data_IF_600875812742
#
_entry.id   IF_600875812742
#
_cell.length_a   1.000
_cell.length_b   1.000
_cell.length_c   1.000
_cell.angle_alpha   90.00
_cell.angle_beta   90.00
_cell.angle_gamma   90.00
#
_symmetry.space_group_name_H-M   'P 1'
#
loop_
_entity.id
_entity.type
_entity.pdbx_description
1 polymer ?
#
# COMPACT_ATOMS: atom_id res chain seq x y z
N UNK A 1 -12.42 34.06 -11.58
CA UNK A 1 -12.13 32.56 -11.83
C UNK A 1 -11.23 32.17 -10.39
N UNK A 2 -12.14 31.14 -10.11
CA UNK A 2 -11.61 30.79 -8.83
C UNK A 2 -10.34 29.58 -9.86
N UNK A 3 -8.88 29.85 -8.92
CA UNK A 3 -7.87 29.01 -9.15
C UNK A 3 -8.77 27.25 -8.89
N UNK A 4 -8.56 26.65 -9.24
CA UNK A 4 -8.65 25.12 -9.02
C UNK A 4 -7.49 25.09 -7.97
N UNK A 5 -7.53 24.51 -6.89
CA UNK A 5 -7.06 24.17 -6.18
C UNK A 5 -6.06 23.14 -6.38
N UNK A 6 -4.78 22.74 -7.13
CA UNK A 6 -4.05 21.90 -7.26
C UNK A 6 -3.69 20.86 -6.39
N UNK A 7 -3.77 21.58 -5.01
CA UNK A 7 -3.65 20.71 -4.05
C UNK A 7 -4.13 19.15 -3.23
N UNK A 8 -5.90 19.67 -3.76
CA UNK A 8 -6.14 18.98 -3.13
C UNK A 8 -6.39 17.97 -3.97
N UNK A 9 -5.72 16.37 -3.44
CA UNK A 9 -5.82 14.81 -3.91
C UNK A 9 -6.86 13.96 -3.59
N UNK A 10 -7.16 13.28 -4.40
CA UNK A 10 -7.83 11.90 -4.23
C UNK A 10 -7.39 10.66 -4.92
N UNK A 11 -8.06 9.70 -3.81
CA UNK A 11 -7.01 8.19 -3.69
C UNK A 11 -7.29 7.34 -4.56
N UNK A 12 -7.16 6.29 -5.05
CA UNK A 12 -8.16 5.18 -6.13
C UNK A 12 -8.26 4.05 -5.39
N UNK A 13 -9.69 3.59 -6.12
CA UNK A 13 -9.86 2.28 -5.35
C UNK A 13 -9.69 1.57 -5.66
N UNK A 14 -9.58 0.10 -4.55
CA UNK A 14 -8.64 -0.74 -3.86
C UNK A 14 -8.50 -2.28 -5.03
N UNK A 15 -7.33 -2.34 -5.23
CA UNK A 15 -6.98 -3.23 -6.18
C UNK A 15 -6.89 -4.98 -5.07
N UNK A 16 -7.92 -5.67 -5.13
CA UNK A 16 -8.30 -6.91 -4.70
C UNK A 16 -9.29 -8.23 -5.02
N UNK A 17 -9.14 -8.96 -4.75
CA UNK A 17 -9.52 -9.89 -5.03
C UNK A 17 -10.10 -11.00 -3.36
N UNK A 18 -11.71 -11.36 -3.43
CA UNK A 18 -12.26 -11.93 -2.11
C UNK A 18 -11.52 -12.59 -1.36
N UNK A 19 -10.64 -13.54 -1.79
CA UNK A 19 -9.49 -14.28 -1.37
C UNK A 19 -8.24 -13.70 -0.87
N UNK A 20 -7.85 -12.51 -0.81
CA UNK A 20 -6.96 -11.73 -0.67
C UNK A 20 -6.46 -12.20 0.81
N UNK A 21 -4.72 -11.97 1.36
CA UNK A 21 -4.93 -12.47 2.76
C UNK A 21 -3.82 -11.22 3.38
N UNK A 22 -3.59 -10.71 1.95
CA UNK A 22 -2.70 -9.51 2.82
C UNK A 22 -2.85 -8.23 2.26
N UNK A 23 -3.08 -6.81 2.43
CA UNK A 23 -3.03 -5.49 2.08
C UNK A 23 -1.71 -4.97 2.67
N UNK A 24 -1.39 -4.14 1.27
CA UNK A 24 -0.54 -3.29 1.44
C UNK A 24 -1.15 -2.01 1.31
N UNK A 25 -0.57 -0.97 2.07
CA UNK A 25 -1.40 -0.04 2.26
C UNK A 25 -0.34 1.60 1.96
N UNK A 26 -0.17 2.10 1.00
CA UNK A 26 0.24 3.88 1.27
C UNK A 26 0.00 4.56 1.58
N UNK A 27 -0.27 5.91 1.95
CA UNK A 27 -1.07 7.20 1.88
C UNK A 27 -1.73 7.78 1.12
N UNK A 28 -1.17 8.63 -0.08
CA UNK A 28 -1.72 8.42 -0.85
C UNK A 28 -0.91 8.48 -2.09
N UNK A 29 -1.57 8.39 -2.92
CA UNK A 29 -0.87 8.47 -4.69
C UNK A 29 -0.36 9.67 -4.61
N UNK A 30 0.85 9.74 -4.93
CA UNK A 30 2.08 10.90 -5.63
C UNK A 30 1.70 11.67 -7.02
N UNK A 31 1.62 12.63 -7.49
CA UNK A 31 1.53 13.84 -8.38
C UNK A 31 1.85 12.23 -9.77
N UNK A 32 2.77 11.81 -10.40
CA UNK A 32 3.13 10.75 -11.12
C UNK A 32 1.76 9.88 -11.48
N UNK A 33 1.78 9.51 -10.05
CA UNK A 33 0.23 7.94 -9.82
C UNK A 33 -0.90 8.64 -10.19
N UNK A 34 -1.00 9.53 -9.64
CA UNK A 34 -2.57 10.60 -10.11
C UNK A 34 -2.53 10.86 -11.70
N UNK A 35 -1.40 11.06 -12.24
CA UNK A 35 -1.66 11.60 -13.31
C UNK A 35 -1.24 10.10 -14.12
N UNK A 36 -0.92 9.35 -14.57
CA UNK A 36 -0.85 8.03 -14.68
C UNK A 36 -2.05 7.06 -14.41
N UNK A 37 -2.68 7.65 -13.33
CA UNK A 37 -4.39 6.37 -12.65
C UNK A 37 -3.25 4.91 -12.47
N UNK A 38 -2.32 5.26 -11.98
CA UNK A 38 -1.32 3.93 -11.40
C UNK A 38 -0.75 3.98 -10.23
N UNK A 39 -0.94 2.72 -9.14
CA UNK A 39 -0.39 2.63 -8.03
C UNK A 39 1.31 3.03 -8.32
N UNK A 40 2.01 3.58 -7.56
CA UNK A 40 3.71 3.66 -7.67
C UNK A 40 4.19 3.63 -9.28
N UNK A 41 3.78 4.93 -9.46
CA UNK A 41 3.86 5.06 -11.25
C UNK A 41 5.18 5.96 -11.43
N UNK A 42 5.95 6.56 -10.19
CA UNK A 42 6.69 7.49 -10.27
C UNK A 42 8.64 6.75 -10.66
N UNK A 43 9.23 6.83 -11.39
CA UNK A 43 9.95 5.64 -12.36
C UNK A 43 11.35 5.72 -11.21
N UNK A 44 11.19 6.46 -9.96
CA UNK A 44 12.56 5.96 -9.29
C UNK A 44 11.67 5.42 -7.82
N UNK A 45 10.17 5.11 -7.81
CA UNK A 45 9.56 4.77 -7.27
C UNK A 45 10.25 2.62 -6.52
N UNK A 46 10.55 2.59 -5.82
CA UNK A 46 11.02 1.45 -6.00
C UNK A 46 10.41 0.16 -5.52
N UNK A 47 8.29 0.23 -5.19
CA UNK A 47 7.78 -0.51 -5.03
C UNK A 47 7.87 -1.74 -6.30
N UNK A 48 7.29 -1.54 -7.71
CA UNK A 48 7.69 -2.20 -8.48
C UNK A 48 8.71 -3.08 -8.73
N UNK A 49 9.62 -2.81 -8.58
CA UNK A 49 11.26 -3.60 -8.38
C UNK A 49 11.38 -4.32 -7.25
N UNK A 50 10.69 -4.19 -6.27
CA UNK A 50 10.54 -4.95 -5.20
C UNK A 50 9.48 -6.18 -4.94
N UNK A 51 8.51 -5.97 -5.67
CA UNK A 51 7.65 -6.90 -6.07
C UNK A 51 8.10 -7.83 -6.99
N UNK A 52 8.58 -7.63 -8.21
CA UNK A 52 9.32 -8.06 -9.12
C UNK A 52 9.75 -9.09 -8.49
N UNK A 53 11.30 -8.44 -8.14
CA UNK A 53 11.95 -9.19 -7.55
C UNK A 53 11.31 -10.46 -6.74
N UNK A 54 10.78 -10.08 -5.23
CA UNK A 54 10.18 -11.06 -4.14
C UNK A 54 9.54 -11.75 -4.80
N UNK A 55 8.16 -11.62 -6.18
CA UNK A 55 7.39 -12.63 -5.90
C UNK A 55 7.83 -13.54 -7.94
N UNK A 56 9.35 -12.56 -8.33
CA UNK A 56 9.89 -13.47 -9.55
C UNK A 56 9.18 -13.16 -10.94
N UNK A 57 9.08 -11.53 -10.91
CA UNK A 57 8.04 -11.48 -12.48
C UNK A 57 8.92 -10.40 -13.05
N UNK A 58 8.80 -10.35 -14.66
CA UNK A 58 9.72 -8.39 -14.81
C UNK A 58 9.10 -8.00 -14.42
N UNK A 59 9.70 -6.87 -14.11
CA UNK A 59 9.34 -5.04 -13.49
C UNK A 59 8.81 -4.86 -14.84
N UNK A 60 8.78 -4.75 -15.99
CA UNK A 60 8.44 -3.98 -16.99
C UNK A 60 7.47 -4.56 -17.56
N UNK A 61 6.49 -5.38 -17.16
CA UNK A 61 5.32 -5.92 -17.52
C UNK A 61 3.91 -4.96 -17.40
N UNK A 62 3.51 -4.57 -18.36
CA UNK A 62 2.36 -3.63 -18.21
C UNK A 62 1.45 -4.24 -16.76
N UNK A 63 0.97 -2.54 -16.46
CA UNK A 63 0.72 -2.41 -15.26
C UNK A 63 -0.62 -3.31 -15.02
N UNK A 64 -1.59 -3.71 -15.59
CA UNK A 64 -2.62 -4.56 -15.36
C UNK A 64 -2.24 -5.85 -15.26
N UNK A 65 -1.16 -6.28 -16.45
CA UNK A 65 -0.41 -8.16 -15.46
C UNK A 65 0.26 -8.24 -14.55
N UNK A 66 0.70 -6.78 -13.91
CA UNK A 66 1.77 -6.94 -12.43
C UNK A 66 0.36 -6.70 -11.31
N UNK A 67 -0.44 -5.81 -11.76
CA UNK A 67 -1.97 -6.27 -10.42
C UNK A 67 -2.46 -7.80 -10.30
N UNK A 68 -2.82 -7.94 -11.76
CA UNK A 68 -3.13 -9.74 -11.72
C UNK A 68 -2.03 -10.80 -10.86
N UNK A 69 -0.86 -10.53 -11.03
CA UNK A 69 0.49 -11.27 -10.39
C UNK A 69 0.10 -10.54 -8.76
N UNK A 70 0.20 -9.45 -8.54
CA UNK A 70 -0.27 -9.25 -7.14
C UNK A 70 -1.38 -10.33 -6.53
N UNK A 71 -2.38 -10.38 -7.02
CA UNK A 71 -3.85 -10.11 -6.79
C UNK A 71 -3.89 -12.15 -6.66
N UNK A 72 -2.88 -12.83 -7.91
CA UNK A 72 -2.73 -14.33 -7.95
C UNK A 72 -2.20 -14.55 -6.68
N UNK A 73 -1.07 -13.39 -6.04
CA UNK A 73 -0.13 -13.81 -5.38
C UNK A 73 -0.78 -13.82 -3.26
N UNK A 74 -2.42 -13.20 -3.70
CA UNK A 74 -2.75 -13.46 -2.16
C UNK A 74 -2.94 -11.67 -2.02
N UNK A 75 -2.30 -10.71 -2.61
CA UNK A 75 -1.83 -9.79 -2.22
C UNK A 75 -3.33 -8.36 -2.55
N UNK A 76 -3.27 -7.63 -1.71
CA UNK A 76 -4.40 -6.04 -2.11
C UNK A 76 -3.75 -4.85 -1.97
N UNK A 77 -4.05 -4.02 -2.62
CA UNK A 77 -3.33 -2.78 -2.54
C UNK A 77 -4.25 -1.66 -2.78
N UNK A 78 -4.34 -0.99 -1.22
CA UNK A 78 -4.75 0.21 -1.44
C UNK A 78 -3.80 1.44 -0.95
N UNK A 79 -4.98 2.76 -0.57
CA UNK A 79 -4.07 3.73 0.36
C UNK A 79 -4.78 3.66 1.38
N UNK A 80 -4.29 4.66 3.22
CA UNK A 80 -5.33 4.75 3.75
C UNK A 80 -6.14 5.99 3.75
N UNK A 81 -6.07 6.68 2.76
CA UNK A 81 -6.24 8.11 3.09
C UNK A 81 -7.23 8.40 1.38
N UNK A 82 -8.41 8.05 1.58
CA UNK A 82 -9.20 8.80 0.45
C UNK A 82 -9.04 10.19 -0.28
N UNK A 83 -8.63 10.99 0.63
CA UNK A 83 -8.08 12.03 -0.05
C UNK A 83 -7.80 13.03 1.27
N UNK A 84 -7.25 13.75 0.29
CA UNK A 84 -6.06 14.94 1.43
C UNK A 84 -6.11 16.42 0.96
N UNK A 85 -5.84 17.14 1.77
CA UNK A 85 -4.62 18.30 0.75
C UNK A 85 -3.37 18.18 1.06
N UNK A 86 -2.74 18.54 -0.25
CA UNK A 86 -1.15 18.13 -0.30
C UNK A 86 -0.34 18.76 -1.26
N UNK A 87 -0.01 20.11 -1.00
CA UNK A 87 1.01 20.66 -2.62
C UNK A 87 1.93 19.68 -2.93
N UNK A 88 2.08 19.22 -4.26
CA UNK A 88 3.23 17.89 -4.55
C UNK A 88 2.84 16.76 -3.94
N UNK A 89 4.11 15.91 -3.71
CA UNK A 89 3.93 14.70 -3.18
C UNK A 89 4.46 13.80 -2.32
N UNK A 90 4.92 14.35 -1.48
CA UNK A 90 5.81 14.30 -0.27
C UNK A 90 4.30 14.24 1.24
N UNK A 91 5.03 13.01 1.69
CA UNK A 91 3.86 12.78 3.04
C UNK A 91 3.80 13.55 3.93
N UNK A 92 5.47 14.49 4.51
CA UNK A 92 4.99 15.72 4.62
C UNK A 92 4.46 16.82 4.67
N UNK A 93 3.95 17.11 3.56
CA UNK A 93 3.01 18.22 3.24
C UNK A 93 1.61 17.53 3.20
N UNK A 94 1.63 16.81 3.74
CA UNK A 94 0.05 16.82 3.73
C UNK A 94 -0.81 16.96 4.89
N UNK A 95 -1.28 18.43 4.57
CA UNK A 95 -2.00 18.55 5.60
C UNK A 95 -3.46 17.75 6.98
N UNK A 96 -2.54 17.17 7.96
CA UNK A 96 -3.64 16.42 8.50
C UNK A 96 -5.31 16.74 8.65
N UNK A 97 -5.29 17.77 8.87
CA UNK A 97 -6.94 18.47 9.05
C UNK A 97 -7.65 18.05 8.03
N UNK A 98 -7.11 17.91 6.70
CA UNK A 98 -7.95 17.77 5.76
C UNK A 98 -7.97 16.01 5.45
N UNK A 99 -7.31 15.28 6.05
CA UNK A 99 -7.10 14.05 5.86
C UNK A 99 -8.64 13.18 5.82
N UNK A 100 -9.20 12.63 5.12
CA UNK A 100 -10.36 11.73 5.17
C UNK A 100 -9.81 9.72 4.66
N UNK A 101 -10.24 9.29 5.72
CA UNK A 101 -9.80 8.25 5.29
C UNK A 101 -10.89 7.09 4.33
N UNK A 102 -10.33 5.76 4.05
CA UNK A 102 -11.02 5.26 3.55
C UNK A 102 -11.53 4.42 4.40
N UNK A 103 -13.16 3.86 4.08
CA UNK A 103 -13.64 3.02 4.14
C UNK A 103 -13.09 1.09 4.59
N UNK A 104 -12.23 1.38 5.91
CA UNK A 104 -11.76 0.38 5.76
C UNK A 104 -12.70 -1.36 6.49
N UNK A 105 -13.79 -0.41 7.25
CA UNK A 105 -14.44 -1.49 7.91
C UNK A 105 -15.41 -2.11 6.88
N UNK A 106 -15.63 -1.74 5.71
CA UNK A 106 -16.28 -1.96 4.79
C UNK A 106 -15.75 -3.21 4.06
N UNK A 107 -14.64 -2.63 3.42
CA UNK A 107 -13.65 -3.16 2.63
C UNK A 107 -13.41 -4.59 3.37
N UNK A 108 -12.76 -5.01 4.90
CA UNK A 108 -12.37 -5.98 5.73
C UNK A 108 -12.93 -7.20 5.27
N UNK A 109 -14.68 -6.70 5.69
CA UNK A 109 -15.91 -7.27 5.47
C UNK A 109 -16.02 -8.16 4.38
N UNK A 110 -15.87 -7.02 3.26
CA UNK A 110 -15.88 -7.60 1.74
C UNK A 110 -14.45 -8.60 1.70
N UNK A 111 -13.76 -8.75 2.35
CA UNK A 111 -12.23 -9.60 2.50
C UNK A 111 -11.59 -9.79 3.52
N UNK A 112 -12.33 -10.99 4.32
CA UNK A 112 -12.35 -12.00 5.73
C UNK A 112 -11.18 -12.45 5.81
N UNK A 113 -10.67 -12.56 4.98
CA UNK A 113 -9.29 -13.46 4.61
C UNK A 113 -7.96 -12.63 4.87
N UNK A 114 -7.88 -11.44 4.86
CA UNK A 114 -6.79 -10.36 5.08
C UNK A 114 -6.51 -10.51 6.57
N UNK A 115 -5.62 -10.81 6.88
CA UNK A 115 -4.92 -10.87 8.58
C UNK A 115 -4.30 -9.72 8.65
N UNK A 116 -2.62 -10.24 7.60
CA UNK A 116 -1.76 -9.00 7.67
C UNK A 116 -1.79 -7.74 7.25
N UNK A 117 -1.54 -6.82 7.57
CA UNK A 117 -1.62 -5.04 6.71
C UNK A 117 -0.09 -4.98 6.96
N UNK A 118 0.42 -4.20 5.65
CA UNK A 118 1.75 -3.96 5.54
C UNK A 118 1.09 -2.39 5.10
N UNK A 119 2.26 -1.38 5.85
CA UNK A 119 1.92 -0.64 5.85
C UNK A 119 3.70 0.16 4.75
N UNK A 120 3.31 0.73 4.11
CA UNK A 120 4.77 1.60 3.00
C UNK A 120 4.88 3.21 3.57
N UNK A 121 5.67 2.71 4.16
CA UNK A 121 6.45 4.00 4.97
C UNK A 121 5.32 4.29 6.43
N UNK A 122 5.87 5.30 7.22
CA UNK A 122 5.94 5.80 8.73
C UNK A 122 4.44 6.49 8.32
N UNK A 123 3.87 7.43 7.60
CA UNK A 123 2.81 8.05 7.23
C UNK A 123 1.18 6.95 7.33
N UNK A 124 1.45 6.35 6.44
CA UNK A 124 0.26 5.19 6.29
C UNK A 124 0.33 4.66 7.15
N UNK A 125 1.41 4.27 8.36
CA UNK A 125 0.85 3.78 9.74
C UNK A 125 0.63 4.39 10.55
N UNK A 126 0.99 5.63 10.65
CA UNK A 126 0.51 6.79 11.82
C UNK A 126 -1.03 7.05 11.61
N UNK A 127 -1.14 7.35 10.54
CA UNK A 127 -2.76 7.63 9.76
C UNK A 127 -3.92 6.72 10.25
N UNK A 128 -3.42 5.19 10.06
CA UNK A 128 -4.17 4.04 10.07
C UNK A 128 -4.34 3.77 11.56
N UNK A 129 -3.41 4.35 12.64
CA UNK A 129 -3.58 3.91 14.48
C UNK A 129 -3.85 5.34 14.69
N UNK A 130 -4.26 6.67 14.00
CA UNK A 130 -5.05 7.59 14.54
C UNK A 130 -6.32 7.83 14.19
N UNK A 131 -6.62 7.31 13.29
CA UNK A 131 -8.33 7.09 12.32
C UNK A 131 -8.65 6.04 11.92
N UNK A 132 -8.37 4.75 11.58
CA UNK A 132 -9.12 3.92 11.19
C UNK A 132 -8.88 2.78 12.47
N UNK A 133 -7.83 2.26 12.77
CA UNK A 133 -7.72 1.21 14.28
C UNK A 133 -8.65 1.55 15.41
N UNK A 134 -9.08 2.79 15.69
CA UNK A 134 -9.91 3.02 17.10
C UNK A 134 -11.28 2.56 16.58
N UNK A 135 -11.58 2.08 15.17
CA UNK A 135 -12.89 2.47 14.42
C UNK A 135 -13.11 0.61 13.84
N UNK A 136 -12.05 -0.41 14.37
CA UNK A 136 -12.06 -1.69 13.99
C UNK A 136 -12.10 -2.34 15.20
N UNK A 137 -12.36 -3.43 15.18
CA UNK A 137 -12.23 -4.33 16.46
C UNK A 137 -11.87 -5.89 15.58
N UNK A 138 -10.87 -5.93 15.09
CA UNK A 138 -10.11 -7.21 14.03
C UNK A 138 -8.86 -7.25 14.53
N UNK A 139 -8.43 -8.55 14.70
CA UNK A 139 -6.92 -8.96 15.06
C UNK A 139 -6.28 -9.39 13.75
N UNK A 140 -5.60 -8.43 13.35
CA UNK A 140 -4.79 -7.69 11.99
C UNK A 140 -3.35 -7.80 12.77
N UNK A 141 -2.53 -8.58 12.01
CA UNK A 141 -1.14 -8.36 12.40
C UNK A 141 -0.74 -7.06 11.13
N UNK A 142 -0.49 -5.96 12.16
CA UNK A 142 0.02 -4.77 11.70
C UNK A 142 1.71 -4.76 11.28
N UNK A 143 2.26 -4.02 10.60
CA UNK A 143 3.95 -4.12 10.04
C UNK A 143 3.69 -2.94 9.37
N UNK A 144 4.92 -1.97 9.49
CA UNK A 144 5.59 -0.90 9.26
C UNK A 144 7.03 -1.40 8.00
N UNK A 145 6.61 -1.35 6.76
CA UNK A 145 7.82 -1.34 6.14
C UNK A 145 8.36 0.04 5.33
N UNK A 146 9.77 -0.27 5.32
CA UNK A 146 10.57 0.77 4.97
C UNK A 146 10.16 1.35 3.57
N UNK A 147 9.72 2.85 3.55
CA UNK A 147 9.30 3.36 2.25
C UNK A 147 9.86 3.70 1.12
N UNK A 148 8.84 2.41 -0.44
CA UNK A 148 9.90 2.66 -1.57
C UNK A 148 9.46 3.96 -2.49
N UNK A 149 9.19 5.19 -1.75
CA UNK A 149 9.01 6.39 -2.18
C UNK A 149 10.66 6.54 -2.86
N UNK A 150 11.16 7.77 -3.83
CA UNK A 150 12.03 7.93 -3.80
C UNK A 150 12.74 9.29 -2.75
N UNK A 151 11.76 9.90 -1.96
CA UNK A 151 11.69 10.43 -0.87
C UNK A 151 12.99 9.67 0.16
N UNK A 152 12.22 8.78 0.54
CA UNK A 152 13.26 7.87 1.76
C UNK A 152 14.74 6.84 0.80
N UNK A 153 15.06 7.54 0.58
CA UNK A 153 16.95 7.94 0.15
C UNK A 153 17.60 6.85 1.07
N UNK A 154 17.53 7.11 2.48
CA UNK A 154 18.87 6.24 3.49
C UNK A 154 18.72 5.11 3.96
N UNK A 155 17.97 4.66 3.59
CA UNK A 155 18.26 2.93 3.07
C UNK A 155 18.52 2.23 1.90
N UNK A 156 19.28 1.32 1.86
CA UNK A 156 19.80 0.87 0.90
C UNK A 156 18.92 -0.23 0.26
N UNK A 157 18.79 0.07 -1.54
CA UNK A 157 17.60 -1.21 -1.93
C UNK A 157 17.47 -2.29 -1.39
N UNK A 158 19.09 -3.17 -1.00
CA UNK A 158 19.08 -4.79 -0.79
C UNK A 158 18.30 -4.39 0.71
N UNK A 159 18.65 -3.91 1.47
CA UNK A 159 18.12 -3.60 2.88
C UNK A 159 16.73 -3.45 2.72
N UNK A 160 16.07 -2.54 1.95
CA UNK A 160 14.29 -2.34 1.95
C UNK A 160 13.91 -3.68 1.24
N UNK A 161 14.51 -4.28 0.12
CA UNK A 161 14.09 -5.38 -0.96
C UNK A 161 13.93 -6.95 0.57
N UNK A 162 14.89 -6.81 1.26
CA UNK A 162 15.28 -7.84 2.16
C UNK A 162 13.68 -7.73 3.51
N UNK A 163 13.85 -6.84 3.51
CA UNK A 163 12.80 -6.53 4.89
C UNK A 163 11.05 -6.47 4.12
N UNK A 164 11.10 -5.94 2.84
CA UNK A 164 10.21 -6.58 2.17
C UNK A 164 9.71 -7.87 1.64
N UNK A 165 10.39 -8.61 1.16
CA UNK A 165 10.71 -9.89 1.27
C UNK A 165 10.05 -10.78 2.32
N UNK A 166 10.78 -10.49 3.54
CA UNK A 166 10.34 -11.47 4.85
C UNK A 166 8.97 -10.65 5.02
N UNK A 167 8.08 -9.62 4.96
CA UNK A 167 7.16 -9.61 5.03
C UNK A 167 5.93 -10.20 4.04
N UNK A 168 6.50 -10.13 2.85
CA UNK A 168 5.71 -11.13 1.82
C UNK A 168 5.78 -12.12 1.55
N UNK A 169 6.51 -13.19 2.04
CA UNK A 169 7.07 -14.38 2.18
C UNK A 169 6.82 -15.44 3.60
N UNK A 170 6.34 -14.49 4.52
CA UNK A 170 6.33 -15.73 6.09
C UNK A 170 4.78 -15.93 5.63
N UNK A 171 3.63 -15.14 4.90
CA UNK A 171 2.07 -15.90 4.63
C UNK A 171 2.35 -17.28 4.15
N UNK A 172 3.56 -18.09 3.36
CA UNK A 172 3.66 -19.24 3.20
C UNK A 172 3.98 -20.05 4.06
N UNK A 173 4.64 -19.94 4.93
CA UNK A 173 4.72 -20.93 6.07
C UNK A 173 4.15 -21.17 6.97
N UNK A 174 3.00 -20.13 7.40
CA UNK A 174 1.93 -20.01 8.16
C UNK A 174 0.69 -20.94 7.66
N UNK A 175 0.88 -21.31 6.27
CA UNK A 175 0.09 -21.93 5.53
C UNK A 175 0.14 -23.85 5.45
N UNK A 176 1.59 -23.91 5.19
CA UNK A 176 2.78 -25.24 4.95
C UNK A 176 2.40 -26.28 6.74
N UNK A 177 2.04 -25.25 7.62
CA UNK A 177 2.05 -25.82 8.81
C UNK A 177 0.10 -26.45 9.30
N UNK A 178 -0.90 -26.09 8.45
CA UNK A 178 -2.23 -26.43 8.32
C UNK A 178 -2.30 -28.10 7.54
N UNK A 179 -1.51 -28.70 7.03
CA UNK A 179 -1.46 -29.71 5.93
C UNK A 179 -1.23 -31.08 6.41
N UNK A 180 -0.54 -30.90 8.11
CA UNK A 180 -0.17 -32.10 8.61
C UNK A 180 -0.60 -32.26 9.95
N UNK A 181 -2.21 -32.80 9.77
CA UNK A 181 -2.80 -33.31 11.00
C UNK A 181 -3.94 -34.49 10.09
#
# INVERSE_FOLDING_TARGET
LAIADNAQAQGFAPVARSDARLLILGSMPGQASLQAQAYYAHPRNAFWRILADVLGFPAELPYAERLLILQANGIALWDVLAACHRPGSLDADIDDASIVVNDFAGFLQQHPHIRRVCFNGAKAEQSWRKQVQPLLDLPLELLRLPSTSPAHAGMPYEAKRATWANALTQQSLAQRGRHIR
#
